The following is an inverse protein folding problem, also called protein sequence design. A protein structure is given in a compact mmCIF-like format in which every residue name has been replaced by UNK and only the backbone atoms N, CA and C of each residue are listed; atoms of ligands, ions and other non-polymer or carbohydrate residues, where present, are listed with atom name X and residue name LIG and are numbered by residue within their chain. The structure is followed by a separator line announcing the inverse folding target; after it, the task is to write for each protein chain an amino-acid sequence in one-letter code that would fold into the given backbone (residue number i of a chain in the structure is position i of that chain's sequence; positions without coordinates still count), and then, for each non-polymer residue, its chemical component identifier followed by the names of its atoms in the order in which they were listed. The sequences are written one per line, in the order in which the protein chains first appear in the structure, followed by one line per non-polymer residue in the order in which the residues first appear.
data_IF_756450247444
#
_entry.id   IF_756450247444
#
_cell.length_a   1.000
_cell.length_b   1.000
_cell.length_c   1.000
_cell.angle_alpha   90.00
_cell.angle_beta   90.00
_cell.angle_gamma   90.00
#
_symmetry.space_group_name_H-M   'P 1'
#
loop_
_entity.id
_entity.type
_entity.pdbx_description
1 polymer ?
#
# COMPACT_ATOMS: atom_id res chain seq x y z
N UNK A 1 -38.67 18.37 28.06
CA UNK A 1 -37.27 17.67 28.63
C UNK A 1 -36.53 16.04 27.65
N UNK A 2 -35.49 15.99 27.27
CA UNK A 2 -34.54 14.89 27.26
C UNK A 2 -33.39 14.79 27.83
N UNK A 3 -33.50 13.99 28.46
CA UNK A 3 -32.67 13.73 29.77
C UNK A 3 -30.89 13.52 29.29
N UNK A 4 -30.14 13.87 30.17
CA UNK A 4 -28.76 14.26 30.12
C UNK A 4 -28.17 12.86 30.09
N UNK A 5 -27.43 12.44 29.27
CA UNK A 5 -26.59 10.93 29.21
C UNK A 5 -25.55 11.52 29.71
N UNK A 6 -25.06 10.97 30.85
CA UNK A 6 -23.74 11.45 31.44
C UNK A 6 -23.02 10.35 31.03
N UNK A 7 -21.57 10.80 30.56
CA UNK A 7 -20.78 10.22 29.71
C UNK A 7 -19.98 9.55 31.24
N UNK A 8 -20.02 7.89 31.15
CA UNK A 8 -19.35 6.85 31.56
C UNK A 8 -17.63 7.32 30.92
N UNK A 9 -17.27 7.42 32.36
CA UNK A 9 -15.74 7.87 32.03
C UNK A 9 -15.15 6.48 32.37
N UNK A 10 -14.41 5.83 31.25
CA UNK A 10 -13.86 4.64 31.17
C UNK A 10 -12.15 4.77 32.30
N UNK A 11 -12.62 3.89 33.21
CA UNK A 11 -11.65 3.55 34.18
C UNK A 11 -10.53 2.71 33.30
N UNK A 12 -9.58 3.29 33.27
CA UNK A 12 -8.53 2.14 33.18
C UNK A 12 -8.24 1.17 33.76
N UNK A 13 -8.83 -0.06 33.32
CA UNK A 13 -8.49 -0.74 34.23
C UNK A 13 -7.09 -1.44 34.29
N UNK A 14 -5.84 -1.12 35.23
CA UNK A 14 -4.51 -1.56 35.63
C UNK A 14 -4.88 -3.13 36.00
N UNK A 15 -4.31 -4.19 35.13
CA UNK A 15 -4.58 -5.33 35.38
C UNK A 15 -3.09 -5.85 36.63
N UNK A 16 -3.72 -6.61 37.33
CA UNK A 16 -2.91 -7.41 38.56
C UNK A 16 -1.46 -7.56 37.79
N UNK A 17 -0.34 -7.08 38.63
CA UNK A 17 0.67 -8.09 39.18
C UNK A 17 0.57 -9.09 40.24
N UNK A 18 0.52 -10.31 39.46
CA UNK A 18 0.66 -11.55 40.36
C UNK A 18 1.52 -12.13 39.49
N UNK A 19 2.99 -12.21 40.41
CA UNK A 19 3.96 -12.90 40.48
C UNK A 19 5.13 -12.86 39.15
N UNK A 20 6.45 -12.62 39.57
CA UNK A 20 7.46 -12.68 38.69
C UNK A 20 7.82 -14.01 37.44
N UNK A 21 7.00 -14.12 36.62
CA UNK A 21 7.34 -14.53 35.24
C UNK A 21 7.12 -13.33 33.64
N UNK A 22 8.04 -13.14 33.37
CA UNK A 22 7.89 -12.51 32.28
C UNK A 22 7.05 -12.78 31.40
N UNK A 23 6.07 -12.89 31.33
CA UNK A 23 4.81 -13.43 30.30
C UNK A 23 5.86 -12.73 28.62
N UNK A 24 5.73 -14.30 27.95
CA UNK A 24 6.24 -14.39 26.66
C UNK A 24 5.01 -13.24 25.88
N UNK A 25 5.78 -12.26 25.04
CA UNK A 25 5.12 -11.08 24.48
C UNK A 25 5.53 -11.15 22.63
N UNK A 26 4.87 -11.45 22.50
CA UNK A 26 4.92 -11.04 20.78
C UNK A 26 4.45 -9.65 20.53
N UNK A 27 6.09 -8.70 19.95
CA UNK A 27 5.61 -7.45 19.98
C UNK A 27 5.60 -7.51 18.28
N UNK A 28 4.58 -6.68 17.87
CA UNK A 28 4.70 -5.75 16.35
C UNK A 28 5.33 -4.37 16.60
N UNK A 29 6.17 -3.82 16.08
CA UNK A 29 6.76 -3.02 15.92
C UNK A 29 6.61 -1.91 14.29
N UNK A 30 6.11 -0.83 13.97
CA UNK A 30 5.38 -1.07 12.62
C UNK A 30 4.26 0.30 12.42
N UNK A 31 4.01 0.22 11.02
CA UNK A 31 2.71 1.08 10.73
C UNK A 31 2.57 0.17 9.33
N UNK A 32 0.95 0.62 8.69
CA UNK A 32 0.82 0.32 7.21
C UNK A 32 0.25 -0.97 7.51
N UNK A 33 0.00 -1.36 6.34
CA UNK A 33 -1.23 -2.55 5.65
C UNK A 33 -0.41 -3.95 6.67
N UNK A 34 0.65 -3.71 6.30
CA UNK A 34 1.66 -5.02 6.56
C UNK A 34 1.71 -5.09 8.19
N UNK A 35 1.64 -4.50 8.94
CA UNK A 35 1.89 -4.55 10.65
C UNK A 35 0.26 -4.84 10.89
N UNK A 36 -0.91 -3.94 10.34
CA UNK A 36 -2.20 -4.65 10.53
C UNK A 36 -2.99 -5.63 10.01
N UNK A 37 -2.34 -6.39 8.94
CA UNK A 37 -2.54 -7.68 8.23
C UNK A 37 -1.55 -8.37 9.65
N UNK A 38 -0.60 -8.63 10.10
CA UNK A 38 -0.06 -9.50 10.84
C UNK A 38 -0.41 -9.56 12.17
N UNK A 39 -0.79 -8.36 12.77
CA UNK A 39 -1.61 -8.30 13.92
C UNK A 39 -2.82 -9.21 14.00
N UNK A 40 -3.63 -8.82 12.97
CA UNK A 40 -4.42 -9.74 12.53
C UNK A 40 -4.62 -11.02 12.67
N UNK A 41 -3.48 -11.89 11.78
CA UNK A 41 -2.79 -12.96 11.98
C UNK A 41 -3.36 -13.64 12.99
N UNK A 42 -1.76 -12.54 13.98
CA UNK A 42 -1.48 -13.33 15.20
C UNK A 42 -3.09 -13.53 15.83
N UNK A 43 -3.41 -12.28 16.49
CA UNK A 43 -5.15 -12.06 16.88
C UNK A 43 -6.16 -13.47 16.54
N UNK A 44 -5.87 -13.53 15.42
CA UNK A 44 -7.87 -14.49 15.18
C UNK A 44 -7.16 -15.72 14.35
N UNK A 45 -6.15 -15.99 13.78
CA UNK A 45 -6.20 -16.92 13.06
C UNK A 45 -4.87 -17.87 13.79
N UNK A 46 -3.77 -17.48 15.04
CA UNK A 46 -2.81 -18.16 15.95
C UNK A 46 -2.75 -18.18 17.01
N UNK A 47 -4.09 -17.02 17.65
CA UNK A 47 -4.76 -16.69 19.02
C UNK A 47 -3.73 -16.71 20.02
N UNK A 48 -2.53 -15.75 19.67
CA UNK A 48 -1.85 -15.53 20.06
C UNK A 48 -2.41 -14.14 21.39
N UNK A 49 -2.26 -15.08 22.75
CA UNK A 49 -2.83 -14.71 23.82
C UNK A 49 -2.10 -12.90 24.01
N UNK A 50 -0.66 -12.90 24.41
CA UNK A 50 0.28 -11.79 25.21
C UNK A 50 0.75 -11.28 23.70
N UNK A 51 0.13 -10.29 23.16
CA UNK A 51 0.19 -9.37 21.51
C UNK A 51 0.54 -8.07 22.42
N UNK A 52 1.74 -7.12 21.89
CA UNK A 52 1.90 -5.73 21.94
C UNK A 52 1.88 -4.95 20.63
N UNK A 53 1.90 -3.62 20.52
CA UNK A 53 2.74 -3.21 19.18
C UNK A 53 3.07 -2.07 19.94
N UNK A 54 4.03 -1.37 19.08
CA UNK A 54 4.98 -0.33 19.51
C UNK A 54 4.62 0.32 17.87
N UNK A 55 3.81 1.75 18.04
CA UNK A 55 3.69 2.37 16.90
C UNK A 55 4.89 3.44 16.50
N UNK A 56 5.05 4.22 15.07
CA UNK A 56 5.98 4.63 14.66
C UNK A 56 4.88 6.49 14.87
N UNK A 57 6.30 6.90 14.96
CA UNK A 57 5.48 8.70 15.60
C UNK A 57 4.65 9.26 14.57
N UNK A 58 4.78 8.67 13.70
CA UNK A 58 3.41 9.31 11.97
C UNK A 58 2.31 8.98 12.43
N UNK A 59 2.28 7.70 12.98
CA UNK A 59 0.88 6.90 12.97
C UNK A 59 0.11 7.78 14.35
N UNK A 60 -1.12 8.79 13.78
CA UNK A 60 -1.94 9.01 14.27
C UNK A 60 -3.10 8.47 14.93
N UNK A 61 -3.26 7.51 14.38
CA UNK A 61 -5.02 7.12 14.88
C UNK A 61 -5.30 6.86 13.55
N UNK A 62 -5.72 7.07 12.26
CA UNK A 62 -6.50 7.55 11.44
C UNK A 62 -6.08 6.99 9.87
N UNK A 63 -7.06 5.84 9.60
CA UNK A 63 -6.66 5.01 8.27
C UNK A 63 -6.67 6.19 7.45
N UNK A 64 -5.55 6.11 5.93
CA UNK A 64 -5.57 6.65 5.22
C UNK A 64 -5.38 5.70 4.11
N UNK A 65 -4.95 5.99 3.26
CA UNK A 65 -4.10 5.10 2.12
C UNK A 65 -3.56 3.95 2.22
N UNK A 66 -2.82 3.38 4.12
CA UNK A 66 -2.53 2.73 4.41
C UNK A 66 -3.82 2.77 6.14
N UNK A 67 -3.84 1.34 6.74
CA UNK A 67 -4.08 1.26 7.81
C UNK A 67 -3.79 1.74 8.92
N UNK A 68 -3.70 2.49 9.49
CA UNK A 68 -3.44 2.49 11.38
C UNK A 68 -2.77 1.70 11.75
N UNK A 69 -1.74 0.88 12.55
CA UNK A 69 -1.77 0.05 13.37
C UNK A 69 -2.31 0.33 15.24
N UNK A 70 -2.19 2.01 14.98
CA UNK A 70 -2.87 2.63 16.58
C UNK A 70 -4.54 1.96 16.40
N UNK A 71 -4.72 2.49 15.62
CA UNK A 71 -6.31 2.84 15.33
C UNK A 71 -6.68 1.45 15.46
N UNK A 72 -6.20 0.27 15.19
CA UNK A 72 -6.50 -1.43 14.91
C UNK A 72 -6.08 -1.77 16.56
N UNK A 73 -4.91 -1.64 17.05
CA UNK A 73 -4.92 -1.51 18.41
C UNK A 73 -5.79 -1.48 19.28
N UNK A 74 -5.98 -0.47 19.15
CA UNK A 74 -7.13 0.19 20.50
C UNK A 74 -8.52 -0.57 20.18
N UNK A 75 -8.95 -1.17 18.71
CA UNK A 75 -10.54 -1.64 18.48
C UNK A 75 -9.88 -2.77 18.83
N UNK A 76 -9.15 -3.71 19.05
CA UNK A 76 -9.02 -5.17 19.66
C UNK A 76 -8.40 -5.15 20.86
N UNK A 77 -8.49 -3.63 21.38
CA UNK A 77 -8.27 -4.31 22.72
C UNK A 77 -6.62 -4.48 22.71
N UNK A 78 -5.85 -4.29 22.61
CA UNK A 78 -4.40 -4.98 22.33
C UNK A 78 -3.42 -3.95 22.77
N UNK A 79 -1.85 -4.36 23.63
CA UNK A 79 -1.16 -3.14 24.61
C UNK A 79 -0.44 -2.17 23.12
N UNK A 80 -0.37 -0.55 23.80
CA UNK A 80 0.53 -0.35 22.96
C UNK A 80 1.62 0.31 23.54
N UNK A 81 3.17 -0.40 23.38
CA UNK A 81 4.07 0.15 24.42
C UNK A 81 5.02 1.12 23.67
N UNK A 82 5.86 1.79 24.34
CA UNK A 82 6.84 2.65 24.27
C UNK A 82 8.22 1.31 23.95
N UNK A 83 8.96 1.77 23.13
CA UNK A 83 10.22 0.63 22.05
C UNK A 83 11.16 0.28 23.33
N UNK A 84 11.30 1.46 25.03
CA UNK A 84 11.78 0.80 26.00
C UNK A 84 10.81 -0.47 26.64
N UNK A 85 9.52 0.12 26.79
CA UNK A 85 9.22 -1.52 27.30
C UNK A 85 9.17 -2.00 26.53
N UNK A 86 8.69 -2.27 25.32
CA UNK A 86 9.18 -3.59 24.58
C UNK A 86 10.30 -4.50 24.34
N UNK A 87 11.67 -3.32 24.25
CA UNK A 87 13.27 -4.08 24.98
C UNK A 87 13.04 -5.27 26.29
N UNK A 88 12.92 -4.94 27.00
CA UNK A 88 12.24 -5.39 28.36
C UNK A 88 11.39 -6.21 28.40
N UNK A 89 10.22 -6.63 27.25
CA UNK A 89 9.03 -7.45 27.37
C UNK A 89 9.35 -8.63 26.53
N UNK A 90 9.69 -7.97 24.95
CA UNK A 90 9.54 -8.95 24.02
C UNK A 90 10.16 -10.21 23.87
N UNK A 91 9.02 -11.20 23.82
CA UNK A 91 10.02 -13.27 23.49
C UNK A 91 10.33 -13.19 22.05
N UNK A 92 9.68 -12.23 21.14
CA UNK A 92 10.05 -11.83 19.54
C UNK A 92 9.35 -10.82 19.65
N UNK A 93 10.21 -10.06 18.65
CA UNK A 93 10.09 -8.42 17.92
C UNK A 93 10.21 -9.10 16.57
N UNK A 94 8.79 -8.08 16.13
CA UNK A 94 9.14 -8.33 14.44
C UNK A 94 8.88 -7.18 14.20
N UNK A 95 9.84 -6.47 13.67
CA UNK A 95 10.07 -4.69 13.05
C UNK A 95 9.31 -4.65 11.96
N UNK A 96 8.12 -3.85 11.02
CA UNK A 96 7.11 -4.23 10.00
C UNK A 96 7.07 -2.64 9.66
N UNK A 97 8.50 -1.96 8.80
CA UNK A 97 8.00 -0.57 8.62
C UNK A 97 7.96 0.38 9.50
N UNK A 98 9.15 -0.28 10.75
CA UNK A 98 9.24 0.79 11.93
C UNK A 98 10.50 1.78 11.47
N UNK A 99 9.92 2.78 12.33
CA UNK A 99 10.45 4.24 12.44
C UNK A 99 11.72 4.09 13.14
N UNK A 100 12.10 3.98 14.22
CA UNK A 100 13.42 4.07 15.34
C UNK A 100 14.42 2.93 15.04
N UNK A 101 15.78 3.19 14.79
CA UNK A 101 16.72 2.07 15.31
C UNK A 101 16.32 1.10 16.21
N UNK A 102 16.27 0.03 16.32
CA UNK A 102 16.20 -1.42 17.11
C UNK A 102 18.32 -1.21 17.79
N UNK A 103 18.37 -1.53 19.10
CA UNK A 103 19.21 -1.54 19.96
C UNK A 103 19.56 -2.60 20.25
N UNK A 104 19.80 -4.04 19.94
CA UNK A 104 19.30 -5.22 20.04
C UNK A 104 20.34 -5.68 21.25
N UNK A 105 21.59 -5.36 21.82
CA UNK A 105 22.26 -5.06 23.88
C UNK A 105 21.01 -4.99 24.44
N UNK A 106 19.78 -4.23 23.90
CA UNK A 106 18.99 -3.92 24.94
C UNK A 106 17.81 -5.20 25.43
N UNK A 107 17.81 -5.74 23.94
CA UNK A 107 16.58 -7.22 24.25
C UNK A 107 16.78 -8.28 24.81
N UNK A 108 16.25 -8.89 25.81
CA UNK A 108 16.54 -10.19 26.40
C UNK A 108 16.88 -11.75 25.54
N UNK A 109 15.90 -11.10 24.34
CA UNK A 109 15.80 -12.01 23.19
C UNK A 109 16.75 -12.04 22.11
N UNK A 110 17.33 -13.01 21.22
CA UNK A 110 17.71 -12.66 20.18
C UNK A 110 17.07 -13.08 18.93
N UNK A 111 15.23 -13.31 18.81
CA UNK A 111 14.45 -13.21 18.46
C UNK A 111 14.01 -11.86 17.56
N UNK A 112 14.43 -10.86 17.40
CA UNK A 112 14.25 -9.71 16.28
C UNK A 112 14.54 -9.77 14.93
N UNK A 113 13.53 -9.84 14.60
CA UNK A 113 13.33 -9.97 12.68
C UNK A 113 12.76 -8.52 12.60
N UNK A 114 13.40 -8.22 11.21
CA UNK A 114 12.42 -7.39 10.30
C UNK A 114 12.29 -7.75 8.78
N UNK A 115 11.01 -7.03 8.07
CA UNK A 115 10.65 -7.06 7.18
C UNK A 115 11.41 -6.23 6.26
N UNK A 116 12.47 -5.61 5.64
CA UNK A 116 12.76 -4.67 4.51
C UNK A 116 12.44 -4.64 3.26
N UNK A 117 11.76 -3.37 2.36
CA UNK A 117 11.19 -3.28 1.24
C UNK A 117 12.68 -2.98 0.03
N UNK A 118 13.38 -4.51 0.26
CA UNK A 118 14.46 -4.82 -1.12
C UNK A 118 14.57 -6.21 -1.13
N UNK A 119 15.06 -6.56 -1.95
CA UNK A 119 15.98 -7.92 -2.26
C UNK A 119 17.46 -7.51 -1.79
N UNK A 120 17.72 -7.64 -0.25
CA UNK A 120 18.69 -7.26 -0.15
C UNK A 120 19.98 -8.63 -0.27
N UNK A 121 21.29 -7.99 -0.46
CA UNK A 121 21.57 -6.91 0.43
C UNK A 121 21.80 -5.58 -0.48
N UNK A 122 21.26 -5.33 -2.01
CA UNK A 122 20.87 -4.28 -2.79
C UNK A 122 19.97 -3.22 -1.30
N UNK A 123 19.98 -1.88 -2.35
CA UNK A 123 18.68 -0.95 -1.83
C UNK A 123 18.48 -1.06 -0.01
N UNK A 124 19.38 -1.02 0.89
CA UNK A 124 19.40 -0.73 2.06
C UNK A 124 19.12 0.14 2.42
N UNK A 125 18.23 0.84 3.47
CA UNK A 125 17.91 2.17 4.38
C UNK A 125 16.49 2.58 2.99
N UNK A 126 16.98 3.70 2.97
CA UNK A 126 15.59 4.59 2.46
C UNK A 126 15.21 4.80 0.86
N UNK A 127 14.10 5.04 0.69
CA UNK A 127 13.17 5.12 -0.46
C UNK A 127 13.76 3.86 -1.32
N UNK A 128 13.18 2.91 -1.02
CA UNK A 128 13.67 1.63 -2.12
C UNK A 128 12.37 1.47 -2.95
N UNK A 129 11.58 2.41 -2.65
CA UNK A 129 10.36 2.61 -3.89
C UNK A 129 10.79 2.98 -5.44
N UNK A 130 12.14 4.29 -4.78
CA UNK A 130 12.30 5.34 -5.96
C UNK A 130 13.77 4.73 -6.55
N UNK A 131 14.40 4.08 -5.74
CA UNK A 131 16.42 3.82 -6.23
C UNK A 131 16.20 2.78 -7.26
N UNK A 132 14.93 1.45 -7.09
CA UNK A 132 15.14 0.59 -7.97
C UNK A 132 14.55 1.13 -9.50
N UNK A 133 13.53 1.89 -9.61
CA UNK A 133 13.33 2.71 -10.65
C UNK A 133 14.22 3.34 -11.60
N UNK A 134 15.02 4.64 -10.41
CA UNK A 134 15.91 5.04 -10.92
C UNK A 134 17.22 4.66 -11.82
N UNK A 135 17.57 3.57 -10.54
CA UNK A 135 18.77 2.17 -11.45
C UNK A 135 17.96 1.51 -12.54
N UNK A 136 17.43 1.19 -12.83
CA UNK A 136 16.56 0.79 -14.07
C UNK A 136 16.71 -1.09 -13.63
N UNK A 137 16.73 -1.30 -11.96
CA UNK A 137 16.63 -2.92 -11.73
C UNK A 137 15.66 -2.97 -10.69
N UNK A 138 15.08 -4.12 -10.67
CA UNK A 138 14.15 -4.89 -10.11
C UNK A 138 13.73 -5.02 -8.57
N UNK A 139 13.68 -5.46 -7.45
CA UNK A 139 13.12 -5.26 -6.50
C UNK A 139 12.46 -6.69 -5.33
N UNK A 140 12.00 -6.39 -4.59
CA UNK A 140 11.77 -7.55 -3.47
C UNK A 140 11.08 -6.80 -1.97
N UNK A 141 11.38 -8.05 -1.52
CA UNK A 141 11.27 -8.13 0.24
C UNK A 141 12.10 -9.08 0.67
N UNK A 142 12.11 -8.88 1.92
CA UNK A 142 13.27 -9.43 2.69
C UNK A 142 12.85 -9.86 3.98
N UNK A 143 12.68 -10.68 4.41
CA UNK A 143 12.76 -11.10 5.96
C UNK A 143 14.13 -11.16 6.51
N UNK A 144 14.73 -11.00 7.35
CA UNK A 144 16.10 -11.05 7.78
C UNK A 144 16.10 -10.78 9.74
N UNK A 145 16.91 -11.20 10.04
CA UNK A 145 17.82 -10.84 11.55
C UNK A 145 17.64 -9.53 11.95
N UNK A 146 17.49 -9.00 12.56
CA UNK A 146 17.92 -6.95 13.17
C UNK A 146 19.30 -7.62 14.04
N UNK A 147 20.25 -6.99 13.48
CA UNK A 147 21.74 -6.09 13.78
C UNK A 147 22.02 -5.42 14.61
N UNK A 148 23.34 -5.02 14.70
CA UNK A 148 23.60 -3.55 15.29
C UNK A 148 23.45 -2.80 14.43
N UNK A 149 23.69 -3.03 12.27
CA UNK A 149 23.60 -2.30 11.66
C UNK A 149 22.62 -2.12 11.04
N UNK A 150 21.98 -1.33 10.03
CA UNK A 150 20.84 -0.57 8.77
C UNK A 150 21.07 -1.81 7.87
N UNK A 151 19.68 -3.07 7.84
CA UNK A 151 19.21 -3.74 7.43
C UNK A 151 20.80 -4.89 6.58
N UNK A 152 21.80 -5.02 7.56
CA UNK A 152 22.63 -5.99 7.81
C UNK A 152 22.59 -7.15 7.90
N UNK A 153 21.56 -7.30 9.39
CA UNK A 153 21.30 -8.91 9.71
C UNK A 153 20.90 -10.05 8.49
N UNK A 154 21.66 -11.59 8.62
CA UNK A 154 21.32 -12.48 8.68
C UNK A 154 19.99 -12.77 7.37
N UNK A 155 19.70 -13.45 6.26
CA UNK A 155 18.38 -13.11 5.66
C UNK A 155 17.82 -14.51 6.12
N UNK A 156 17.08 -14.52 5.56
CA UNK A 156 15.80 -15.86 6.20
C UNK A 156 14.93 -16.27 5.03
N UNK A 157 14.67 -15.02 4.23
CA UNK A 157 13.71 -15.98 3.01
C UNK A 157 13.41 -14.48 2.27
N UNK A 158 13.18 -14.10 1.33
CA UNK A 158 13.07 -13.42 -0.07
C UNK A 158 12.41 -13.93 -0.90
N UNK A 159 11.33 -12.32 -1.39
CA UNK A 159 10.78 -13.17 -2.81
C UNK A 159 11.03 -11.48 -3.73
N UNK A 160 11.47 -11.74 -4.18
CA UNK A 160 11.63 -10.72 -5.74
C UNK A 160 10.36 -10.52 -6.67
N UNK A 161 10.27 -9.26 -7.43
CA UNK A 161 9.55 -8.84 -8.31
C UNK A 161 10.01 -8.15 -9.43
N UNK A 162 9.63 -8.12 -10.41
CA UNK A 162 10.14 -7.50 -11.95
C UNK A 162 9.39 -6.03 -11.40
N UNK A 163 10.04 -5.14 -11.71
CA UNK A 163 9.94 -3.85 -12.17
C UNK A 163 9.13 -3.20 -12.78
N UNK A 164 8.09 -2.95 -14.13
CA UNK A 164 7.84 -2.84 -15.17
C UNK A 164 7.61 -1.21 -15.10
N UNK A 165 7.83 -0.66 -16.66
CA UNK A 165 8.44 -0.12 -17.01
C UNK A 165 7.72 1.46 -17.28
N UNK A 166 5.69 0.96 -16.81
CA UNK A 166 4.96 1.95 -16.75
C UNK A 166 4.56 1.82 -15.12
N UNK A 167 5.43 1.06 -14.22
CA UNK A 167 4.82 1.02 -12.65
C UNK A 167 5.85 2.67 -12.13
N UNK A 168 5.02 3.20 -11.34
CA UNK A 168 5.55 4.13 -10.29
C UNK A 168 5.99 3.91 -9.23
N UNK A 169 6.76 4.80 -8.29
CA UNK A 169 7.07 4.67 -6.73
C UNK A 169 6.00 4.08 -5.81
N UNK A 170 4.67 4.37 -6.63
CA UNK A 170 3.74 3.96 -5.95
C UNK A 170 2.96 2.31 -5.94
N UNK A 171 2.96 2.14 -7.09
CA UNK A 171 2.95 0.82 -7.54
C UNK A 171 3.92 -0.42 -6.90
N UNK A 172 5.49 0.20 -7.09
CA UNK A 172 6.68 -0.44 -6.25
C UNK A 172 6.40 -0.77 -4.89
N UNK A 173 5.78 0.31 -4.24
CA UNK A 173 5.32 0.26 -2.96
C UNK A 173 4.32 -0.40 -2.13
N UNK A 174 2.82 -0.52 -3.56
CA UNK A 174 2.21 -1.17 -3.40
C UNK A 174 2.60 -2.80 -3.62
N UNK A 175 3.33 -3.13 -4.49
CA UNK A 175 3.78 -4.66 -4.82
C UNK A 175 5.09 -4.95 -3.09
N UNK A 176 5.80 -4.02 -2.86
CA UNK A 176 6.64 -4.58 -1.83
C UNK A 176 5.57 -4.80 -0.32
N UNK A 177 4.05 -4.20 -0.24
CA UNK A 177 3.23 -4.20 0.88
C UNK A 177 2.80 -6.05 0.62
N UNK A 178 2.24 -6.18 -0.46
CA UNK A 178 1.58 -7.21 -1.13
C UNK A 178 2.57 -8.94 -0.64
N UNK A 179 3.44 -8.39 -1.58
CA UNK A 179 4.84 -9.73 -1.35
C UNK A 179 5.43 -9.47 0.10
N UNK A 180 5.12 -8.89 1.00
CA UNK A 180 5.69 -8.66 2.18
C UNK A 180 4.72 -9.31 2.81
N UNK A 181 3.43 -8.94 2.64
CA UNK A 181 2.34 -9.75 3.47
C UNK A 181 2.61 -11.36 3.08
N UNK A 182 2.69 -11.62 1.71
CA UNK A 182 2.63 -13.29 1.30
C UNK A 182 4.26 -13.70 2.50
N UNK A 183 5.10 -12.95 2.26
CA UNK A 183 6.45 -13.02 3.01
C UNK A 183 6.39 -13.74 4.57
N UNK A 184 5.35 -13.17 5.13
CA UNK A 184 5.05 -12.84 6.57
C UNK A 184 4.55 -14.25 6.62
N UNK A 185 3.15 -13.91 5.84
CA UNK A 185 2.23 -15.54 5.91
C UNK A 185 2.86 -17.04 6.19
N UNK A 186 3.93 -17.11 4.82
CA UNK A 186 4.66 -17.84 4.93
C UNK A 186 5.46 -18.55 5.86
N UNK A 187 5.85 -17.48 6.67
CA UNK A 187 7.42 -17.57 7.49
C UNK A 187 6.57 -17.63 9.18
N UNK A 188 5.49 -16.70 8.97
CA UNK A 188 4.91 -17.05 10.64
C UNK A 188 5.01 -18.20 11.42
N UNK A 189 4.21 -18.90 11.37
CA UNK A 189 4.66 -20.31 12.19
C UNK A 189 6.08 -20.36 12.29
N UNK A 190 6.70 -20.16 11.78
CA UNK A 190 8.63 -20.41 11.97
C UNK A 190 8.69 -19.49 13.05
N UNK A 191 8.76 -18.41 12.94
CA UNK A 191 8.80 -17.08 13.57
C UNK A 191 8.21 -17.61 14.76
N UNK A 192 6.92 -17.46 15.40
CA UNK A 192 6.31 -18.28 16.05
C UNK A 192 7.21 -19.55 16.90
N UNK A 193 6.97 -20.99 16.40
CA UNK A 193 8.09 -21.67 16.85
C UNK A 193 9.10 -21.47 16.91
N UNK A 194 10.36 -20.38 16.36
CA UNK A 194 11.61 -20.38 16.63
C UNK A 194 12.16 -21.60 16.13
N UNK A 195 11.77 -21.52 14.73
CA UNK A 195 12.27 -22.64 13.91
C UNK A 195 12.60 -21.97 11.99
N UNK A 196 13.70 -21.03 12.16
CA UNK A 196 14.25 -19.76 11.06
C UNK A 196 15.55 -20.47 11.52
N UNK A 197 16.39 -20.28 10.23
CA UNK A 197 17.68 -20.05 10.26
C UNK A 197 18.10 -19.07 9.09
N UNK A 198 19.23 -18.20 8.66
CA UNK A 198 19.29 -17.09 8.57
C UNK A 198 21.00 -17.20 7.41
N UNK A 199 21.30 -16.77 6.72
CA UNK A 199 22.49 -16.72 6.18
C UNK A 199 23.04 -15.22 6.09
N UNK A 200 24.43 -14.94 5.77
CA UNK A 200 24.66 -14.16 5.54
C UNK A 200 24.72 -12.84 4.47
N UNK A 201 24.63 -11.86 4.57
CA UNK A 201 24.87 -10.97 3.53
C UNK A 201 25.99 -11.30 2.63
N UNK A 202 25.54 -10.97 1.14
CA UNK A 202 26.87 -11.30 0.43
C UNK A 202 27.68 -9.71 0.58
N UNK A 203 28.66 -9.41 0.22
CA UNK A 203 29.37 -8.19 0.24
C UNK A 203 29.41 -7.26 -1.24
N UNK A 204 29.15 -8.77 -2.04
CA UNK A 204 28.57 -8.21 -3.32
C UNK A 204 27.54 -7.66 -4.04
N UNK A 205 27.34 -6.45 -4.79
CA UNK A 205 26.19 -5.70 -4.81
C UNK A 205 25.35 -5.21 -3.74
N UNK A 206 25.81 -5.05 -2.28
CA UNK A 206 25.35 -4.36 -1.20
C UNK A 206 25.12 -3.18 -1.81
N UNK A 207 24.03 -2.46 -1.42
CA UNK A 207 24.46 -0.62 -1.63
C UNK A 207 23.26 -0.45 -0.40
N UNK A 208 23.52 0.70 -0.25
CA UNK A 208 22.77 1.68 1.18
C UNK A 208 22.45 3.21 0.20
N UNK A 209 21.31 3.71 0.59
CA UNK A 209 20.68 4.90 0.55
C UNK A 209 19.90 5.69 1.63
N UNK A 210 20.99 6.59 2.49
CA UNK A 210 20.38 7.52 3.57
C UNK A 210 18.79 8.35 3.12
N UNK A 211 18.67 8.93 4.16
CA UNK A 211 17.17 9.82 4.00
C UNK A 211 17.51 11.01 3.10
N UNK A 212 18.85 11.14 3.18
CA UNK A 212 19.61 12.85 2.32
C UNK A 212 19.84 12.07 0.71
N UNK A 213 19.17 11.14 0.38
CA UNK A 213 19.95 10.83 -0.99
C UNK A 213 18.76 11.30 -1.85
N UNK A 214 17.78 11.49 -1.39
CA UNK A 214 16.55 12.42 -2.39
C UNK A 214 16.39 13.44 -1.86
N UNK A 215 16.18 14.43 -2.45
CA UNK A 215 15.70 15.49 -2.04
C UNK A 215 14.00 16.17 -2.95
N UNK A 216 13.05 15.60 -1.88
CA UNK A 216 11.69 15.39 -2.09
C UNK A 216 11.25 17.09 -2.41
N UNK A 217 11.75 18.02 -1.44
CA UNK A 217 11.45 19.32 -1.57
C UNK A 217 11.35 20.03 -3.41
N UNK A 218 12.54 19.09 -4.30
CA UNK A 218 12.65 19.87 -5.41
C UNK A 218 11.88 18.59 -6.47
N UNK A 219 10.93 18.85 -7.24
CA UNK A 219 9.96 18.25 -7.18
C UNK A 219 9.76 18.99 -9.01
N UNK A 220 11.09 19.44 -9.65
CA UNK A 220 11.02 19.90 -11.06
C UNK A 220 11.64 19.10 -12.05
N UNK A 221 10.73 18.77 -12.99
CA UNK A 221 11.52 18.00 -13.94
C UNK A 221 12.81 18.00 -14.90
N UNK A 222 13.92 17.24 -14.74
CA UNK A 222 14.67 18.10 -15.96
C UNK A 222 15.33 17.72 -16.81
N UNK A 223 15.01 18.06 -18.12
CA UNK A 223 14.79 17.64 -18.88
C UNK A 223 16.09 17.60 -19.90
N UNK A 224 17.54 18.02 -19.22
CA UNK A 224 18.49 17.63 -19.46
C UNK A 224 19.12 15.84 -19.56
N UNK A 225 18.52 15.25 -19.98
CA UNK A 225 18.10 13.82 -20.11
C UNK A 225 17.76 13.16 -21.30
N UNK A 226 17.83 12.19 -21.50
CA UNK A 226 17.04 11.24 -22.84
C UNK A 226 15.44 11.40 -22.42
N UNK A 227 14.75 11.21 -23.29
CA UNK A 227 13.46 10.99 -23.04
C UNK A 227 12.95 9.84 -21.87
N UNK A 228 13.68 8.81 -21.94
CA UNK A 228 13.67 7.85 -21.08
C UNK A 228 14.20 7.79 -19.75
N UNK A 229 15.39 8.37 -19.77
CA UNK A 229 15.64 8.83 -18.33
C UNK A 229 14.37 10.26 -17.61
N UNK A 230 13.94 11.49 -18.24
CA UNK A 230 12.97 11.92 -17.87
C UNK A 230 11.57 10.94 -17.63
N UNK A 231 11.53 10.08 -18.34
CA UNK A 231 9.93 9.42 -18.37
C UNK A 231 10.35 8.46 -16.77
N UNK A 232 11.77 7.80 -16.47
CA UNK A 232 12.11 7.31 -15.64
C UNK A 232 12.23 8.11 -14.25
N UNK A 233 12.38 9.44 -14.52
CA UNK A 233 12.31 10.60 -13.31
C UNK A 233 10.73 10.68 -12.87
N UNK A 234 9.99 10.63 -13.80
CA UNK A 234 8.49 11.10 -13.67
C UNK A 234 8.10 9.72 -12.92
N UNK A 235 7.98 8.58 -13.41
CA UNK A 235 8.02 7.54 -12.20
C UNK A 235 8.44 7.19 -11.21
N UNK A 236 9.28 7.17 -10.93
CA UNK A 236 9.97 7.17 -9.75
C UNK A 236 9.42 8.56 -8.79
N UNK A 237 9.03 9.62 -9.34
CA UNK A 237 8.50 10.52 -8.51
C UNK A 237 7.11 10.82 -8.44
N UNK A 238 6.25 9.52 -8.96
CA UNK A 238 4.86 9.48 -9.50
C UNK A 238 4.37 8.77 -8.19
N UNK A 239 3.69 9.39 -6.69
CA UNK A 239 3.54 8.88 -5.47
C UNK A 239 2.38 9.66 -5.26
N UNK A 240 1.17 9.92 -5.76
CA UNK A 240 -0.01 10.81 -5.14
C UNK A 240 0.50 11.62 -4.02
N UNK A 241 0.02 10.60 -3.11
CA UNK A 241 0.01 10.55 -1.53
C UNK A 241 0.96 11.40 -1.29
N UNK A 242 2.08 11.52 -1.34
CA UNK A 242 3.14 12.05 -1.31
C UNK A 242 3.46 13.68 -2.17
N UNK A 243 3.59 12.96 -2.92
CA UNK A 243 3.60 14.10 -4.51
C UNK A 243 3.97 13.72 -6.04
N UNK A 244 3.39 14.28 -6.93
CA UNK A 244 3.80 14.05 -8.43
C UNK A 244 5.04 15.27 -8.98
N UNK A 245 5.34 15.14 -10.15
CA UNK A 245 6.42 15.57 -10.53
C UNK A 245 5.75 16.83 -11.09
N UNK A 246 6.34 17.79 -11.43
CA UNK A 246 6.04 19.07 -11.63
C UNK A 246 6.99 20.10 -12.78
N UNK A 247 6.51 20.50 -13.18
CA UNK A 247 6.89 21.61 -14.40
C UNK A 247 6.10 23.02 -14.31
N UNK A 248 7.08 24.13 -14.30
CA UNK A 248 6.51 25.36 -14.42
C UNK A 248 4.82 25.17 -13.58
N UNK A 249 4.82 25.27 -13.09
CA UNK A 249 3.31 24.88 -11.37
C UNK A 249 2.71 24.05 -12.35
N UNK A 250 2.96 23.40 -13.12
CA UNK A 250 1.83 22.33 -13.87
C UNK A 250 2.38 20.68 -13.13
N UNK A 251 1.28 20.16 -12.40
CA UNK A 251 1.29 18.65 -12.02
C UNK A 251 1.55 17.79 -13.16
N UNK A 252 1.99 16.91 -13.24
CA UNK A 252 2.08 15.60 -14.09
C UNK A 252 1.95 14.40 -13.85
N UNK A 253 1.15 13.51 -14.10
CA UNK A 253 0.83 12.14 -13.79
C UNK A 253 1.04 10.53 -14.74
N UNK A 254 1.50 11.62 -16.05
CA UNK A 254 1.63 10.15 -16.80
C UNK A 254 2.76 10.50 -17.81
N UNK A 255 3.59 9.72 -18.80
CA UNK A 255 4.07 10.13 -20.16
C UNK A 255 4.08 9.82 -21.33
N UNK A 256 4.18 9.96 -22.12
CA UNK A 256 4.63 9.06 -23.68
C UNK A 256 5.87 9.76 -24.21
N UNK A 257 6.55 8.60 -24.60
CA UNK A 257 8.19 9.53 -25.76
C UNK A 257 7.29 9.28 -26.55
N UNK A 258 7.51 10.30 -28.00
CA UNK A 258 7.50 10.16 -29.29
C UNK A 258 8.49 9.57 -29.74
N UNK A 259 8.25 9.52 -31.38
CA UNK A 259 9.69 9.34 -32.44
C UNK A 259 9.91 10.92 -32.83
N UNK A 260 9.31 11.85 -32.50
CA UNK A 260 9.88 12.73 -33.31
C UNK A 260 11.42 13.81 -32.25
N UNK A 261 11.87 13.96 -32.70
CA UNK A 261 13.28 14.81 -32.38
C UNK A 261 13.31 16.33 -33.19
N UNK A 262 12.90 17.31 -32.00
CA UNK A 262 13.34 18.33 -31.49
C UNK A 262 15.00 18.89 -31.98
N UNK A 263 15.25 20.20 -33.04
CA UNK A 263 16.14 20.90 -32.79
C UNK A 263 16.46 21.54 -31.06
N UNK A 264 14.88 21.77 -30.75
CA UNK A 264 14.91 23.28 -29.63
C UNK A 264 16.31 22.51 -28.16
N UNK A 265 16.57 23.80 -27.87
CA UNK A 265 17.17 22.95 -26.39
C UNK A 265 16.31 22.13 -25.55
N UNK A 266 16.42 20.91 -24.53
CA UNK A 266 15.74 20.51 -23.77
C UNK A 266 15.08 21.00 -22.67
N UNK A 267 13.45 21.03 -22.70
CA UNK A 267 12.96 21.71 -21.57
C UNK A 267 12.21 22.38 -22.55
N UNK A 268 13.05 22.58 -23.91
CA UNK A 268 11.45 23.59 -24.69
C UNK A 268 10.23 22.82 -24.94
N UNK A 269 8.70 24.04 -23.90
CA UNK A 269 8.03 23.30 -24.40
C UNK A 269 7.42 24.04 -25.92
N UNK A 270 7.03 22.15 -26.71
CA UNK A 270 7.21 22.15 -28.25
C UNK A 270 5.86 22.41 -28.10
N UNK A 271 4.21 22.31 -27.61
CA UNK A 271 2.97 22.16 -26.98
C UNK A 271 2.61 22.03 -26.48
N UNK A 272 1.27 22.69 -26.40
CA UNK A 272 0.71 23.05 -24.89
C UNK A 272 -1.14 22.95 -25.65
N UNK A 273 -1.75 22.23 -24.93
CA UNK A 273 -3.03 21.86 -25.06
C UNK A 273 -3.65 21.77 -23.37
N UNK A 274 -5.13 21.44 -23.07
CA UNK A 274 -5.77 21.12 -21.80
C UNK A 274 -5.08 19.75 -21.22
N UNK A 275 -4.96 18.78 -22.22
CA UNK A 275 -4.63 17.82 -21.23
C UNK A 275 -3.33 17.44 -21.18
N UNK A 276 -2.26 17.81 -21.76
CA UNK A 276 -1.11 18.11 -22.36
C UNK A 276 0.04 18.75 -22.68
N UNK A 277 1.00 18.46 -22.20
CA UNK A 277 2.09 19.86 -22.63
C UNK A 277 3.45 18.65 -23.49
N UNK A 278 4.14 19.02 -24.48
CA UNK A 278 5.19 18.14 -24.77
C UNK A 278 6.75 19.57 -24.97
N UNK A 279 7.55 18.61 -24.74
CA UNK A 279 8.42 19.15 -24.39
C UNK A 279 9.81 18.37 -25.02
N UNK A 280 10.82 19.14 -25.68
CA UNK A 280 12.13 18.71 -26.28
C UNK A 280 13.00 17.92 -25.09
N UNK A 281 13.84 17.14 -25.41
CA UNK A 281 14.59 16.44 -24.44
C UNK A 281 16.13 16.54 -25.18
N UNK A 282 16.95 15.51 -25.02
CA UNK A 282 18.06 15.28 -25.17
C UNK A 282 18.24 14.32 -26.30
N UNK A 283 17.02 13.33 -26.65
CA UNK A 283 16.87 12.67 -27.51
C UNK A 283 16.03 12.42 -28.94
N UNK A 284 14.80 12.26 -27.93
CA UNK A 284 13.05 12.52 -28.53
C UNK A 284 12.17 13.58 -27.71
N UNK A 285 11.25 13.86 -28.14
CA UNK A 285 10.39 14.89 -27.68
C UNK A 285 9.27 13.63 -26.83
N UNK A 286 8.74 14.86 -25.77
CA UNK A 286 8.31 14.00 -24.53
C UNK A 286 6.73 14.84 -24.34
N UNK A 287 5.72 13.90 -24.00
CA UNK A 287 4.38 14.19 -23.84
C UNK A 287 4.17 14.09 -22.73
N UNK A 288 3.99 15.06 -21.65
CA UNK A 288 3.39 14.83 -20.47
C UNK A 288 1.87 15.56 -20.24
N UNK A 289 1.49 14.23 -19.30
CA UNK A 289 -0.14 14.31 -18.95
C UNK A 289 -0.54 15.10 -17.97
N UNK A 290 -1.26 15.97 -18.01
CA UNK A 290 -1.28 17.20 -16.67
C UNK A 290 -2.41 16.30 -15.40
N UNK A 291 -2.00 16.45 -14.55
CA UNK A 291 -3.01 15.89 -13.46
C UNK A 291 -4.54 16.16 -13.74
N UNK A 292 -5.95 15.30 -13.60
CA UNK A 292 -7.31 15.40 -13.80
C UNK A 292 -7.91 14.51 -12.91
N UNK A 293 -7.18 13.59 -11.81
CA UNK A 293 -8.26 13.02 -10.78
C UNK A 293 -8.81 13.33 -10.59
N UNK A 294 -9.26 14.26 -9.83
CA UNK A 294 -10.61 15.10 -9.29
C UNK A 294 -11.66 14.90 -10.45
N UNK A 295 -11.47 15.68 -11.62
CA UNK A 295 -12.26 15.40 -12.92
C UNK A 295 -12.51 14.13 -12.93
N UNK A 296 -11.59 13.10 -13.48
CA UNK A 296 -12.11 11.58 -13.43
C UNK A 296 -12.99 11.19 -12.38
N UNK A 297 -12.82 11.39 -11.05
CA UNK A 297 -13.23 10.95 -10.27
C UNK A 297 -14.95 11.39 -10.54
N UNK A 298 -15.16 13.14 -10.77
CA UNK A 298 -16.68 13.54 -10.68
C UNK A 298 -17.11 13.13 -12.24
N UNK A 299 -16.48 12.61 -13.47
CA UNK A 299 -16.88 11.99 -14.84
C UNK A 299 -17.14 10.54 -14.16
N UNK A 300 -16.69 10.14 -13.52
CA UNK A 300 -17.22 8.45 -12.73
C UNK A 300 -18.48 8.32 -12.05
N UNK A 301 -18.69 9.78 -11.23
CA UNK A 301 -19.71 9.79 -10.23
C UNK A 301 -21.02 9.61 -11.19
N UNK A 302 -20.80 10.92 -12.67
CA UNK A 302 -21.96 11.31 -13.30
C UNK A 302 -22.04 10.25 -14.04
N UNK A 303 -21.48 8.88 -14.41
CA UNK A 303 -21.77 7.72 -14.97
C UNK A 303 -21.37 8.42 -16.86
N UNK A 304 -20.73 9.66 -16.86
CA UNK A 304 -20.34 10.05 -18.55
C UNK A 304 -18.87 9.38 -18.80
N UNK A 305 -18.89 8.05 -19.50
CA UNK A 305 -17.88 7.58 -19.52
C UNK A 305 -17.26 7.77 -21.31
N UNK A 306 -18.10 8.85 -22.17
CA UNK A 306 -17.45 9.58 -22.93
C UNK A 306 -16.41 10.50 -22.97
N UNK A 307 -16.39 11.34 -21.91
CA UNK A 307 -15.73 12.49 -21.21
C UNK A 307 -14.84 11.54 -20.52
N UNK A 308 -15.03 10.51 -19.65
CA UNK A 308 -14.04 9.40 -18.62
C UNK A 308 -13.16 9.31 -19.93
N UNK A 309 -13.29 8.17 -20.58
CA UNK A 309 -12.50 8.26 -21.85
C UNK A 309 -11.04 8.58 -22.05
N UNK A 310 -11.73 10.25 -22.87
CA UNK A 310 -10.37 11.11 -23.08
C UNK A 310 -10.11 11.67 -21.89
N UNK A 311 -9.84 11.49 -20.66
CA UNK A 311 -8.86 11.70 -19.69
C UNK A 311 -8.18 10.27 -18.55
N UNK A 312 -8.54 9.69 -19.25
CA UNK A 312 -8.42 8.42 -18.46
C UNK A 312 -6.53 8.32 -18.37
N UNK A 313 -6.02 9.10 -19.25
CA UNK A 313 -4.32 9.41 -19.47
C UNK A 313 -4.04 10.03 -18.49
N UNK A 314 -4.66 11.00 -18.28
CA UNK A 314 -4.54 11.74 -17.01
C UNK A 314 -5.00 11.65 -15.34
N UNK A 315 -4.58 10.56 -15.20
CA UNK A 315 -4.27 9.72 -13.67
C UNK A 315 -3.01 9.21 -13.91
N UNK A 316 -2.36 9.28 -12.35
CA UNK A 316 -1.30 8.07 -12.62
C UNK A 316 -1.70 6.91 -12.76
N UNK A 317 -2.94 6.42 -12.14
CA UNK A 317 -3.49 4.81 -12.08
C UNK A 317 -4.73 4.79 -11.96
N UNK A 318 -5.39 3.74 -12.75
CA UNK A 318 -6.69 3.60 -12.88
C UNK A 318 -6.80 2.80 -11.41
N UNK A 319 -6.39 2.45 -10.89
CA UNK A 319 -6.54 2.23 -9.33
C UNK A 319 -6.12 3.23 -8.40
N UNK A 320 -6.53 4.67 -8.34
CA UNK A 320 -6.35 5.70 -7.31
C UNK A 320 -7.37 5.92 -6.83
N UNK A 321 -7.94 6.38 -5.95
CA UNK A 321 -8.47 6.46 -4.76
C UNK A 321 -9.13 7.96 -4.14
N UNK A 322 -10.15 8.25 -4.38
CA UNK A 322 -10.82 9.57 -3.52
C UNK A 322 -10.12 9.64 -2.03
N UNK A 323 -10.42 10.57 -1.66
CA UNK A 323 -10.59 11.36 -0.15
C UNK A 323 -11.49 9.73 0.85
N UNK A 324 -12.61 8.90 0.34
CA UNK A 324 -13.24 7.83 0.86
C UNK A 324 -12.77 6.96 0.48
N UNK A 325 -11.77 6.48 -0.35
CA UNK A 325 -10.75 5.44 -0.63
C UNK A 325 -11.73 4.22 -1.71
N UNK A 326 -12.46 5.33 -2.54
CA UNK A 326 -13.18 4.64 -3.62
C UNK A 326 -12.84 4.69 -4.40
N UNK A 327 -12.12 3.57 -5.22
CA UNK A 327 -11.59 3.56 -6.84
C UNK A 327 -12.40 4.02 -7.39
N UNK A 328 -12.37 4.13 -9.14
CA UNK A 328 -13.09 4.87 -9.78
C UNK A 328 -14.12 3.07 -10.45
N UNK A 329 -13.43 2.17 -10.22
CA UNK A 329 -14.67 0.72 -10.09
C UNK A 329 -15.02 0.28 -8.93
N UNK A 330 -14.99 0.92 -7.66
CA UNK A 330 -16.03 1.10 -7.06
C UNK A 330 -17.46 1.98 -7.36
N UNK A 331 -17.12 3.45 -7.78
CA UNK A 331 -17.85 4.15 -7.53
C UNK A 331 -18.65 3.58 -8.96
N UNK A 332 -18.40 3.27 -10.00
CA UNK A 332 -19.18 1.75 -11.31
C UNK A 332 -20.26 1.65 -10.90
N UNK A 333 -19.38 0.26 -10.09
CA UNK A 333 -19.86 -0.88 -9.34
C UNK A 333 -21.35 -0.49 -8.26
N UNK A 334 -20.82 0.64 -7.69
CA UNK A 334 -21.68 0.52 -6.53
C UNK A 334 -23.32 1.39 -7.38
N UNK A 335 -22.35 2.20 -8.61
CA UNK A 335 -23.95 2.97 -9.32
C UNK A 335 -24.27 1.95 -10.41
N UNK A 336 -24.08 0.87 -10.39
CA UNK A 336 -24.49 -0.34 -11.38
C UNK A 336 -24.53 0.05 -13.22
N UNK A 337 -22.70 0.95 -13.31
CA UNK A 337 -22.50 1.43 -14.36
C UNK A 337 -22.02 0.66 -15.41
N UNK A 338 -22.76 -0.47 -15.96
CA UNK A 338 -21.94 -2.01 -16.43
C UNK A 338 -21.14 -1.40 -17.46
N UNK A 339 -20.90 -0.81 -18.35
CA UNK A 339 -20.30 -0.87 -19.63
C UNK A 339 -18.82 0.16 -19.15
N UNK A 340 -19.07 1.66 -18.48
CA UNK A 340 -17.78 1.85 -17.79
C UNK A 340 -17.17 0.79 -16.06
N UNK A 341 -17.83 -0.09 -15.82
CA UNK A 341 -17.19 -1.29 -15.09
C UNK A 341 -16.03 -1.93 -16.15
N UNK A 342 -16.73 -2.36 -17.21
CA UNK A 342 -16.31 -3.04 -18.22
C UNK A 342 -14.83 -2.10 -18.76
N UNK A 343 -15.19 -1.07 -19.30
CA UNK A 343 -14.07 -0.24 -20.14
C UNK A 343 -13.10 0.23 -18.73
N UNK A 344 -13.30 -0.22 -17.59
CA UNK A 344 -12.22 0.63 -16.16
C UNK A 344 -11.41 -0.97 -16.06
N UNK A 345 -12.06 -2.07 -16.29
CA UNK A 345 -11.20 -3.35 -15.98
C UNK A 345 -10.25 -3.22 -17.76
N UNK A 346 -10.79 -2.82 -18.28
CA UNK A 346 -9.74 -3.13 -19.40
C UNK A 346 -9.00 -2.22 -19.76
N UNK A 347 -9.22 -1.38 -18.80
CA UNK A 347 -7.85 -0.35 -18.82
C UNK A 347 -6.85 -0.51 -17.41
N UNK A 348 -7.18 -2.27 -17.31
CA UNK A 348 -6.61 -2.39 -15.71
C UNK A 348 -6.96 -2.52 -14.29
N UNK A 349 -8.12 -2.09 -14.31
CA UNK A 349 -8.86 -2.02 -12.89
C UNK A 349 -8.67 -3.26 -12.25
N UNK A 350 -8.42 -2.64 -11.13
CA UNK A 350 -8.23 -4.00 -10.04
C UNK A 350 -9.19 -4.49 -9.48
N UNK A 351 -9.91 -5.75 -10.18
CA UNK A 351 -11.38 -6.63 -9.37
C UNK A 351 -11.44 -6.48 -8.27
N UNK A 352 -10.26 -6.45 -7.37
CA UNK A 352 -10.47 -7.44 -5.70
C UNK A 352 -10.27 -6.00 -5.37
N UNK A 353 -10.23 -4.68 -5.47
CA UNK A 353 -9.52 -3.49 -4.77
C UNK A 353 -11.10 -3.50 -3.69
N UNK A 354 -9.90 -2.75 -2.96
CA UNK A 354 -10.73 -2.70 -1.51
C UNK A 354 -10.73 -1.08 -0.72
N UNK A 355 -11.42 -0.73 -0.34
CA UNK A 355 -11.62 0.41 0.82
C UNK A 355 -10.38 0.21 1.52
N UNK A 356 -11.19 1.33 2.56
CA UNK A 356 -9.93 1.69 4.18
C UNK A 356 -11.28 0.41 4.98
N UNK A 357 -11.93 -0.10 4.65
CA UNK A 357 -12.99 -1.07 5.42
C UNK A 357 -12.24 -2.47 5.03
N UNK A 358 -11.53 -2.69 3.88
CA UNK A 358 -11.94 -3.73 3.05
C UNK A 358 -13.14 -4.15 2.37
N UNK A 359 -13.82 -3.03 2.16
CA UNK A 359 -14.79 -3.79 1.08
C UNK A 359 -14.40 -3.62 0.16
N UNK A 360 -15.02 -4.57 -0.64
CA UNK A 360 -14.22 -5.00 -2.10
C UNK A 360 -15.17 -4.11 -2.97
N UNK A 361 -14.46 -4.44 -4.49
CA UNK A 361 -15.46 -4.06 -5.29
C UNK A 361 -16.70 -4.66 -5.40
N UNK A 362 -16.64 -6.16 -5.71
CA UNK A 362 -17.57 -6.70 -5.92
C UNK A 362 -18.86 -6.56 -4.46
N UNK A 363 -18.29 -6.34 -3.12
CA UNK A 363 -19.33 -6.18 -2.03
C UNK A 363 -20.14 -4.83 -2.44
N UNK A 364 -19.62 -3.42 -2.82
CA UNK A 364 -20.53 -2.67 -3.61
C UNK A 364 -21.63 -3.19 -4.64
N UNK A 365 -20.75 -4.11 -5.80
CA UNK A 365 -21.84 -4.33 -7.11
C UNK A 365 -23.13 -5.38 -6.15
N UNK A 366 -22.87 -5.90 -5.13
CA UNK A 366 -23.64 -6.43 -4.39
C UNK A 366 -24.63 -5.53 -3.74
N UNK A 367 -24.55 -4.16 -3.21
CA UNK A 367 -25.01 -3.24 -3.01
C UNK A 367 -26.02 -2.89 -3.79
N UNK A 368 -25.58 -2.40 -5.42
CA UNK A 368 -26.41 -2.27 -6.37
C UNK A 368 -27.48 -3.29 -7.03
N UNK A 369 -26.82 -4.80 -6.57
CA UNK A 369 -27.97 -5.64 -7.32
C UNK A 369 -29.17 -5.99 -6.30
N UNK A 370 -28.28 -5.91 -5.15
CA UNK A 370 -30.01 -5.64 -4.20
C UNK A 370 -30.87 -4.26 -4.46
N UNK A 371 -30.32 -3.09 -4.66
CA UNK A 371 -31.49 -2.57 -4.70
C UNK A 371 -31.98 -2.54 -6.11
N UNK A 372 -31.18 -2.40 -6.67
CA UNK A 372 -31.81 -2.45 -8.44
C UNK A 372 -32.73 -3.94 -8.75
N UNK A 373 -32.24 -5.06 -7.73
CA UNK A 373 -32.80 -6.13 -8.72
C UNK A 373 -32.11 -6.97 -10.17
N UNK A 374 -31.14 -6.18 -10.26
CA UNK A 374 -29.81 -6.96 -11.39
C UNK A 374 -29.01 -7.08 -10.44
N UNK A 375 -28.86 -8.55 -11.02
CA UNK A 375 -27.17 -9.04 -10.63
C UNK A 375 -26.07 -9.30 -11.63
N UNK A 376 -26.10 -8.62 -12.94
CA UNK A 376 -25.95 -9.28 -14.14
C UNK A 376 -24.64 -8.51 -13.74
N UNK A 377 -24.12 -7.38 -13.87
CA UNK A 377 -22.87 -6.80 -12.44
C UNK A 377 -22.25 -7.63 -11.84
N UNK A 378 -22.79 -7.85 -10.78
CA UNK A 378 -22.42 -9.06 -9.69
C UNK A 378 -21.75 -9.94 -10.13
N UNK A 379 -22.65 -11.05 -11.13
CA UNK A 379 -22.09 -11.74 -11.87
C UNK A 379 -20.68 -12.16 -12.99
N UNK A 380 -20.89 -10.66 -13.74
CA UNK A 380 -19.84 -10.18 -14.53
C UNK A 380 -18.64 -10.11 -13.58
N UNK A 381 -18.60 -9.75 -12.44
CA UNK A 381 -17.11 -9.79 -11.91
C UNK A 381 -17.02 -10.74 -10.91
N UNK A 382 -17.88 -11.77 -10.76
CA UNK A 382 -17.60 -12.92 -10.38
C UNK A 382 -16.73 -13.44 -11.60
N UNK A 383 -16.84 -13.52 -12.51
CA UNK A 383 -16.28 -14.48 -13.61
C UNK A 383 -15.32 -13.44 -14.50
N UNK A 384 -14.75 -12.70 -13.59
CA UNK A 384 -13.52 -11.68 -13.97
C UNK A 384 -12.69 -12.24 -12.91
N UNK A 385 -13.17 -12.69 -12.14
CA UNK A 385 -11.87 -13.33 -10.94
C UNK A 385 -12.23 -12.51 -9.55
N UNK A 386 -13.53 -11.38 -9.34
CA UNK A 386 -13.91 -11.00 -8.14
C UNK A 386 -14.10 -11.96 -7.26
N UNK A 387 -13.14 -11.84 -5.39
CA UNK A 387 -13.22 -13.11 -4.60
C UNK A 387 -14.12 -12.64 -3.97
N UNK A 388 -15.07 -13.70 -3.45
CA UNK A 388 -16.10 -13.30 -2.71
C UNK A 388 -15.96 -13.64 -1.72
N UNK A 389 -14.56 -14.51 -1.15
CA UNK A 389 -14.46 -15.37 -0.36
C UNK A 389 -13.54 -14.19 0.69
N UNK A 390 -12.90 -12.98 -0.14
CA UNK A 390 -11.73 -12.38 0.62
C UNK A 390 -12.77 -11.34 1.99
N UNK A 391 -12.15 -11.41 2.78
CA UNK A 391 -12.13 -10.91 4.44
C UNK A 391 -12.19 -9.50 4.03
N UNK A 392 -12.82 -9.20 4.78
CA UNK A 392 -12.80 -7.45 5.04
C UNK A 392 -11.85 -7.20 6.49
N UNK A 393 -11.95 -6.03 6.56
CA UNK A 393 -10.64 -5.57 8.09
C UNK A 393 -11.45 -6.64 9.22
N UNK A 394 -12.54 -6.74 8.78
CA UNK A 394 -13.50 -7.37 10.53
C UNK A 394 -13.49 -8.63 10.70
N UNK A 395 -12.49 -9.26 8.95
CA UNK A 395 -12.55 -10.68 9.50
C UNK A 395 -13.80 -11.48 8.93
N UNK A 396 -15.06 -10.36 8.26
CA UNK A 396 -15.96 -10.94 7.84
C UNK A 396 -16.18 -11.34 6.18
N UNK A 397 -16.99 -12.27 5.58
CA UNK A 397 -16.68 -12.65 4.39
C UNK A 397 -18.08 -11.70 3.74
N UNK A 398 -18.30 -11.65 2.68
CA UNK A 398 -19.16 -10.83 1.77
C UNK A 398 -21.14 -11.42 2.20
N UNK A 399 -20.78 -12.68 2.13
CA UNK A 399 -21.78 -13.50 2.69
C UNK A 399 -22.27 -13.26 4.21
N UNK A 400 -21.40 -12.90 5.07
CA UNK A 400 -21.72 -12.39 6.39
C UNK A 400 -22.49 -11.25 6.92
N UNK A 401 -22.96 -10.58 5.39
CA UNK A 401 -23.31 -9.39 5.12
C UNK A 401 -24.87 -9.35 4.53
N UNK A 402 -25.39 -10.61 4.45
CA UNK A 402 -26.33 -10.86 3.76
C UNK A 402 -27.60 -11.87 4.36
N UNK A 403 -29.03 -12.11 4.06
CA UNK A 403 -29.78 -12.93 4.99
C UNK A 403 -29.58 -13.93 3.55
N UNK A 404 -30.46 -15.52 3.86
CA UNK A 404 -30.47 -16.05 3.04
C UNK A 404 -31.13 -15.94 1.75
N UNK A 405 -32.29 -15.34 1.88
CA UNK A 405 -32.92 -14.79 0.74
C UNK A 405 -31.86 -13.60 -0.13
N UNK A 406 -31.32 -13.08 0.35
CA UNK A 406 -30.36 -12.35 -0.49
C UNK A 406 -29.03 -12.95 -0.96
N UNK A 407 -28.98 -14.56 -0.48
CA UNK A 407 -27.61 -15.54 -0.86
C UNK A 407 -28.14 -15.81 -2.56
N UNK A 408 -28.96 -16.52 -1.85
CA UNK A 408 -30.02 -16.99 -2.72
C UNK A 408 -30.13 -16.53 -4.15
N UNK A 409 -30.53 -14.65 -3.97
CA UNK A 409 -31.00 -13.86 -5.21
C UNK A 409 -29.30 -13.85 -5.69
N UNK A 410 -28.42 -13.35 -5.25
CA UNK A 410 -27.23 -13.26 -5.44
C UNK A 410 -26.53 -14.37 -5.78
N UNK A 411 -26.47 -15.38 -5.70
CA UNK A 411 -25.61 -16.35 -6.39
C UNK A 411 -26.90 -17.71 -7.38
N UNK A 412 -27.67 -17.29 -7.06
CA UNK A 412 -28.99 -18.36 -7.86
C UNK A 412 -28.20 -18.52 -9.66
N UNK A 413 -28.31 -19.30 -10.22
CA UNK A 413 -27.58 -19.21 -11.53
C UNK A 413 -29.34 -18.43 -12.35
N UNK A 414 -28.55 -17.80 -13.04
CA UNK A 414 -29.89 -17.08 -14.47
C UNK A 414 -30.08 -18.13 -15.28
#
# INVERSE_FOLDING_TARGET
MPQIIQRKQYQINRYCLIGEKWASMFIIAGKNNIAVHTLNLLKFKYKIRDLAVVINKTDNGINDWQYSLKKRAIELNIAILTLEEAEKRATVFLSLEFDKLVKIEKFKTKRLFNIHFSLLPKYKGMFTSVWPILNNDNSGVTLHYIDNGIDTGKIIDQIGFSIENNYTSKDVYLNYIDYAIQLIEKNLKDIIADNLDGYPQSVECSSYYSNKSIDFSNKNINFYHTAWEVGRYIRAFSFRNYQLPVHNNVVYCNYEITSERSAALPGTMLENNQFTSKFSTIDYDIVLYKDRLELVFQLCQQGDLEELKKYIRNISSINDRNQQSWSLLMIAAYNGYYDMVAYLIEMGADVNATNYKGTTVLMYAKEYALRSGNKKLFHYLLMLGANDKKVDMYYKFLTDYLNNTEIDFLYSNN
#
